data_IF_660648557607
#
_entry.id   IF_660648557607
#
_cell.length_a   1.000
_cell.length_b   1.000
_cell.length_c   1.000
_cell.angle_alpha   90.00
_cell.angle_beta   90.00
_cell.angle_gamma   90.00
#
_symmetry.space_group_name_H-M   'P 1'
#
loop_
_entity.id
_entity.type
_entity.pdbx_description
1 polymer ?
#
# COMPACT_ATOMS: atom_id res chain seq x y z
N UNK A 1 -1.27 -7.00 24.03
CA UNK A 1 -2.69 -7.61 23.82
C UNK A 1 -3.44 -6.98 22.18
N UNK A 2 -4.11 -8.08 21.96
CA UNK A 2 -5.27 -7.62 20.80
C UNK A 2 -6.17 -6.75 21.03
N UNK A 3 -6.56 -5.56 20.41
CA UNK A 3 -7.47 -5.15 20.74
C UNK A 3 -9.12 -5.58 20.12
N UNK A 4 -9.37 -5.69 21.19
CA UNK A 4 -10.95 -6.28 21.08
C UNK A 4 -11.83 -5.46 20.37
N UNK A 5 -12.50 -5.38 19.28
CA UNK A 5 -13.48 -4.44 18.79
C UNK A 5 -14.57 -4.96 18.82
N UNK A 6 -15.18 -5.92 19.80
CA UNK A 6 -16.56 -6.17 20.33
C UNK A 6 -17.33 -5.10 20.88
N UNK A 7 -18.71 -4.89 19.56
CA UNK A 7 -19.49 -4.42 19.92
C UNK A 7 -19.21 -2.82 19.10
N UNK A 8 -18.23 -2.28 18.17
CA UNK A 8 -17.64 -1.40 17.39
C UNK A 8 -17.95 -1.61 16.14
N UNK A 9 -18.46 -1.02 15.17
CA UNK A 9 -19.08 -1.32 14.00
C UNK A 9 -17.74 0.08 12.84
N UNK A 10 -17.01 -0.81 12.21
CA UNK A 10 -16.23 -0.47 11.58
C UNK A 10 -16.65 -0.77 10.14
N UNK A 11 -16.17 0.62 9.16
CA UNK A 11 -16.34 0.97 8.01
C UNK A 11 -15.04 0.64 7.43
N UNK A 12 -15.52 -0.24 6.62
CA UNK A 12 -13.83 -0.29 5.31
C UNK A 12 -14.54 0.21 4.45
N UNK A 13 -13.68 1.15 3.40
CA UNK A 13 -13.89 0.99 2.19
C UNK A 13 -12.71 0.31 1.35
N UNK A 14 -13.26 0.38 -0.11
CA UNK A 14 -12.18 -0.91 -1.23
C UNK A 14 -11.94 -1.93 -0.04
N UNK A 15 -12.81 -2.22 0.27
CA UNK A 15 -13.08 -4.35 0.92
C UNK A 15 -12.67 -5.14 0.27
N UNK A 16 -13.16 -5.12 -1.35
CA UNK A 16 -13.03 -6.00 -2.25
C UNK A 16 -11.62 -5.81 -3.24
N UNK A 17 -10.82 -4.88 -2.55
CA UNK A 17 -9.05 -5.13 -2.75
C UNK A 17 -8.34 -5.61 -2.36
N UNK A 18 -6.83 -5.66 -2.75
CA UNK A 18 -6.30 -6.94 -2.09
C UNK A 18 -5.89 -6.41 -0.45
N UNK A 19 -5.44 -5.27 -0.19
CA UNK A 19 -5.37 -4.60 1.20
C UNK A 19 -6.49 -5.12 1.67
N UNK A 20 -7.72 -4.10 1.06
CA UNK A 20 -9.23 -3.88 1.85
C UNK A 20 -9.96 -5.24 2.77
N UNK A 21 -9.44 -6.46 1.55
CA UNK A 21 -10.01 -7.79 2.11
C UNK A 21 -9.36 -7.80 3.48
N UNK A 22 -8.11 -8.19 3.46
CA UNK A 22 -7.43 -8.79 4.53
C UNK A 22 -8.08 -7.37 5.86
N UNK A 23 -7.83 -6.13 5.49
CA UNK A 23 -8.45 -5.44 7.22
C UNK A 23 -9.81 -5.62 7.24
N UNK A 24 -10.62 -6.23 6.46
CA UNK A 24 -11.97 -6.55 6.60
C UNK A 24 -12.36 -7.51 7.35
N UNK A 25 -11.62 -8.39 6.74
CA UNK A 25 -11.01 -10.07 7.93
C UNK A 25 -10.47 -9.92 9.32
N UNK A 26 -9.79 -9.01 9.17
CA UNK A 26 -8.63 -8.84 10.75
C UNK A 26 -9.79 -8.68 11.19
N UNK A 27 -10.64 -7.38 11.24
CA UNK A 27 -11.54 -6.48 11.95
C UNK A 27 -12.76 -7.34 12.11
N UNK A 28 -13.07 -8.35 11.37
CA UNK A 28 -14.35 -9.52 11.73
C UNK A 28 -13.78 -9.93 12.67
N UNK A 29 -12.86 -11.16 12.62
CA UNK A 29 -11.69 -12.01 13.10
C UNK A 29 -11.46 -10.91 14.97
N UNK A 30 -11.23 -9.80 14.79
CA UNK A 30 -11.08 -9.02 15.82
C UNK A 30 -12.62 -8.67 17.25
N UNK A 31 -14.04 -9.25 16.24
CA UNK A 31 -14.66 -9.21 17.00
C UNK A 31 -16.00 -7.84 16.31
N UNK A 32 -15.36 -6.94 15.57
CA UNK A 32 -16.32 -5.63 15.01
C UNK A 32 -17.32 -6.17 14.00
N UNK A 33 -18.26 -5.59 14.25
CA UNK A 33 -19.18 -5.61 13.12
C UNK A 33 -18.84 -4.47 11.53
N UNK A 34 -18.29 -5.31 10.69
CA UNK A 34 -17.49 -4.94 9.48
C UNK A 34 -18.95 -4.76 8.60
N UNK A 35 -18.51 -3.06 8.13
CA UNK A 35 -19.50 -2.86 6.70
C UNK A 35 -18.40 -2.63 5.86
N UNK A 36 -18.73 -3.53 4.83
CA UNK A 36 -17.46 -2.58 3.57
C UNK A 36 -18.16 -1.61 2.20
N UNK A 37 -17.23 -0.56 2.33
CA UNK A 37 -18.10 0.33 1.32
C UNK A 37 -17.26 0.24 0.66
N UNK A 38 -18.08 0.08 -0.93
CA UNK A 38 -17.28 -0.15 -2.14
C UNK A 38 -17.89 -0.66 -3.19
N UNK A 39 -17.93 -0.63 -4.94
CA UNK A 39 -18.72 -0.94 -6.25
C UNK A 39 -19.02 -2.70 -6.06
N UNK A 40 -18.49 -3.43 -5.34
CA UNK A 40 -18.32 -4.98 -4.69
C UNK A 40 -17.96 -5.50 -3.08
N UNK A 41 -19.13 -6.33 -3.01
CA UNK A 41 -18.97 -6.80 -2.10
C UNK A 41 -17.35 -7.21 -1.18
N UNK A 42 -17.21 -7.12 0.00
CA UNK A 42 -16.15 -7.42 0.53
C UNK A 42 -16.00 -8.84 0.98
N UNK A 43 -14.84 -9.16 1.79
CA UNK A 43 -14.86 -10.91 2.13
C UNK A 43 -15.60 -11.16 3.07
N UNK A 44 -16.40 -10.02 4.24
CA UNK A 44 -16.90 -10.33 4.97
C UNK A 44 -17.72 -9.36 5.37
N UNK A 45 -18.97 -9.63 6.44
CA UNK A 45 -19.66 -8.52 6.99
C UNK A 45 -20.64 -8.05 5.68
N UNK A 46 -21.48 -6.58 6.21
CA UNK A 46 -22.17 -6.29 5.58
C UNK A 46 -21.36 -5.40 4.36
N UNK A 47 -22.31 -5.57 2.79
CA UNK A 47 -21.90 -4.38 2.25
C UNK A 47 -23.00 -3.26 1.90
N UNK A 48 -22.02 -1.78 1.52
CA UNK A 48 -23.05 -1.03 1.18
C UNK A 48 -22.57 -0.64 -0.19
N UNK A 49 -23.15 -0.37 -1.23
CA UNK A 49 -22.37 -0.10 -2.52
C UNK A 49 -22.51 1.52 -2.54
N UNK A 50 -21.05 1.49 -2.88
CA UNK A 50 -20.50 2.69 -2.74
C UNK A 50 -19.71 2.97 -4.05
N UNK A 51 -19.61 4.44 -4.93
CA UNK A 51 -18.83 4.70 -5.98
C UNK A 51 -18.07 5.90 -5.20
N UNK A 52 -16.56 5.93 -4.57
CA UNK A 52 -15.78 7.05 -4.41
C UNK A 52 -15.86 8.46 -5.62
N UNK A 53 -16.16 7.64 -6.71
CA UNK A 53 -15.85 9.05 -8.00
C UNK A 53 -17.08 9.67 -8.41
N UNK A 54 -18.39 8.84 -7.32
CA UNK A 54 -19.71 10.01 -7.75
C UNK A 54 -20.01 10.18 -6.39
N UNK A 55 -19.89 9.74 -5.08
CA UNK A 55 -20.75 10.13 -3.98
C UNK A 55 -20.15 10.09 -2.85
N UNK A 56 -20.84 10.63 -1.88
CA UNK A 56 -20.65 10.57 -0.76
C UNK A 56 -20.56 9.44 0.03
N UNK A 57 -20.11 8.48 1.00
CA UNK A 57 -20.82 7.04 1.38
C UNK A 57 -21.09 6.83 2.47
N UNK A 58 -22.59 6.03 2.92
CA UNK A 58 -23.25 6.32 4.05
C UNK A 58 -22.04 5.59 5.20
N UNK A 59 -22.04 6.28 6.41
CA UNK A 59 -21.39 6.19 7.27
C UNK A 59 -22.15 5.85 8.69
N UNK A 60 -23.43 5.54 8.34
CA UNK A 60 -24.22 5.54 9.29
C UNK A 60 -24.30 4.12 10.48
N UNK A 61 -23.76 4.66 12.04
CA UNK A 61 -23.42 3.33 12.39
C UNK A 61 -22.21 3.06 12.61
N UNK A 62 -21.13 3.66 11.83
CA UNK A 62 -19.87 3.48 12.02
C UNK A 62 -19.18 4.24 12.94
N UNK A 63 -18.25 3.51 14.09
CA UNK A 63 -17.27 4.14 15.37
C UNK A 63 -16.03 4.36 14.37
N UNK A 64 -15.72 3.85 13.91
CA UNK A 64 -14.51 4.06 12.62
C UNK A 64 -14.60 3.96 11.38
N UNK A 65 -13.87 4.67 10.74
CA UNK A 65 -13.37 4.77 9.32
C UNK A 65 -11.95 4.06 8.88
N UNK A 66 -11.48 2.69 8.26
CA UNK A 66 -10.99 2.65 7.89
C UNK A 66 -10.43 2.88 5.74
N UNK A 67 -10.13 3.85 5.64
CA UNK A 67 -10.38 4.15 3.95
C UNK A 67 -8.63 3.48 3.33
N UNK A 68 -9.12 3.00 2.28
CA UNK A 68 -8.09 1.78 1.91
C UNK A 68 -8.72 2.13 -0.42
N UNK A 69 -10.14 2.58 0.02
CA UNK A 69 -10.59 2.85 -1.40
C UNK A 69 -9.33 3.76 -2.00
N UNK A 70 -9.06 3.30 -3.47
CA UNK A 70 -8.28 4.07 -4.21
C UNK A 70 -8.07 3.07 -5.87
N UNK A 71 -7.70 4.39 -6.92
CA UNK A 71 -7.77 3.95 -7.86
C UNK A 71 -6.25 3.92 -7.98
N UNK A 72 -5.39 2.69 -8.23
CA UNK A 72 -4.01 2.37 -8.15
C UNK A 72 -3.43 2.37 -9.09
N UNK A 73 -3.68 1.30 -10.50
CA UNK A 73 -3.33 1.30 -11.70
C UNK A 73 -4.22 1.09 -12.51
N UNK A 74 -3.53 0.74 -13.81
CA UNK A 74 -4.31 0.34 -15.14
C UNK A 74 -4.82 1.72 -15.85
N UNK A 75 -5.18 1.17 -17.30
CA UNK A 75 -5.57 2.62 -18.21
C UNK A 75 -6.55 3.32 -17.54
N UNK A 76 -6.12 4.15 -16.75
CA UNK A 76 -6.97 5.03 -15.53
C UNK A 76 -6.41 6.50 -16.02
N UNK A 77 -7.35 7.34 -16.33
CA UNK A 77 -6.76 8.56 -17.16
C UNK A 77 -6.37 9.73 -15.58
N UNK A 78 -5.69 10.85 -15.52
CA UNK A 78 -5.33 11.92 -14.27
C UNK A 78 -7.15 12.30 -14.08
N UNK A 79 -8.33 12.27 -14.62
CA UNK A 79 -9.43 12.58 -13.96
C UNK A 79 -9.93 11.22 -13.36
N UNK A 80 -9.74 10.29 -13.54
CA UNK A 80 -10.50 9.32 -13.12
C UNK A 80 -9.88 9.04 -11.82
N UNK A 81 -8.29 9.36 -11.71
CA UNK A 81 -7.37 9.03 -10.34
C UNK A 81 -8.18 9.97 -9.40
N UNK A 82 -8.31 11.05 -9.66
CA UNK A 82 -8.26 12.41 -9.50
C UNK A 82 -9.81 12.36 -8.69
N UNK A 83 -11.03 11.49 -9.22
CA UNK A 83 -12.14 11.79 -8.78
C UNK A 83 -12.48 10.51 -7.38
N UNK A 84 -11.83 9.23 -8.34
CA UNK A 84 -11.55 8.64 -6.76
C UNK A 84 -10.62 8.59 -5.58
N UNK A 85 -9.15 9.40 -5.98
CA UNK A 85 -8.17 9.55 -4.53
C UNK A 85 -8.31 10.62 -3.97
N UNK A 86 -8.51 11.61 -4.70
CA UNK A 86 -9.15 13.30 -3.85
C UNK A 86 -10.25 13.52 -3.74
N UNK A 87 -11.02 13.57 -4.34
CA UNK A 87 -12.31 14.28 -4.74
C UNK A 87 -13.13 13.18 -3.96
N UNK A 88 -13.59 11.49 -4.04
CA UNK A 88 -13.89 10.57 -3.31
C UNK A 88 -13.40 10.52 -2.06
N UNK A 89 -12.38 10.99 -1.71
CA UNK A 89 -11.51 10.95 -0.30
C UNK A 89 -12.10 12.65 0.70
N UNK A 90 -11.93 13.00 -0.23
CA UNK A 90 -12.88 14.77 0.37
C UNK A 90 -14.20 14.51 0.72
N UNK A 91 -15.02 13.77 -0.10
CA UNK A 91 -16.17 13.35 0.41
C UNK A 91 -16.49 12.09 1.84
N UNK A 92 -15.80 11.22 1.63
CA UNK A 92 -15.71 10.57 2.95
C UNK A 92 -15.18 11.41 4.11
N UNK A 93 -14.46 12.45 4.45
CA UNK A 93 -13.56 12.87 5.49
C UNK A 93 -14.75 13.45 5.45
N UNK A 94 -15.81 14.27 4.80
CA UNK A 94 -16.77 15.67 5.39
C UNK A 94 -18.02 14.23 5.53
N UNK A 95 -17.96 13.00 4.98
CA UNK A 95 -19.07 12.36 5.97
C UNK A 95 -18.64 11.49 7.59
N UNK A 96 -17.70 11.56 7.27
CA UNK A 96 -17.05 10.75 8.67
C UNK A 96 -17.02 12.14 9.64
N UNK A 97 -17.13 13.22 9.81
CA UNK A 97 -17.34 14.09 10.39
C UNK A 97 -16.50 13.67 11.53
N UNK A 98 -16.69 13.43 12.77
CA UNK A 98 -15.97 13.83 14.27
C UNK A 98 -15.43 12.02 14.43
N UNK A 99 -15.76 10.91 13.39
CA UNK A 99 -15.38 9.30 13.20
C UNK A 99 -13.63 9.51 13.53
N UNK A 100 -13.15 8.63 14.08
CA UNK A 100 -12.29 8.05 14.14
C UNK A 100 -11.49 7.87 12.34
N UNK A 101 -10.96 8.36 11.75
CA UNK A 101 -10.33 8.12 10.10
C UNK A 101 -9.02 7.33 10.07
N UNK A 102 -8.84 5.95 9.79
CA UNK A 102 -7.46 5.32 9.45
C UNK A 102 -7.65 5.89 7.98
N UNK A 103 -6.49 6.61 7.11
CA UNK A 103 -6.27 6.29 5.98
C UNK A 103 -5.36 6.39 5.34
N UNK A 104 -5.00 4.82 4.57
CA UNK A 104 -4.04 4.21 3.84
C UNK A 104 -3.87 4.57 2.55
N UNK A 105 -2.98 5.80 2.70
CA UNK A 105 -1.58 6.32 1.92
C UNK A 105 -0.40 5.46 0.95
N UNK A 106 0.51 5.90 0.97
CA UNK A 106 1.73 4.84 0.39
C UNK A 106 2.81 5.76 0.73
N UNK A 107 3.69 5.01 0.54
CA UNK A 107 5.22 5.50 1.17
C UNK A 107 5.56 6.67 0.09
N UNK A 108 4.97 6.18 -1.42
CA UNK A 108 5.56 6.54 -2.68
C UNK A 108 4.98 8.09 -2.61
N UNK A 109 4.41 8.51 -1.95
CA UNK A 109 4.31 10.43 -1.86
C UNK A 109 5.65 11.04 -1.45
N UNK A 110 6.56 9.95 -0.96
CA UNK A 110 7.83 11.32 -0.56
C UNK A 110 8.45 11.32 -1.96
N UNK A 111 9.32 12.57 -1.76
CA UNK A 111 9.98 12.52 -2.75
C UNK A 111 10.97 11.81 -3.49
N UNK A 112 11.20 11.04 -5.08
CA UNK A 112 12.00 10.33 -5.17
C UNK A 112 13.37 10.91 -5.77
N UNK A 113 13.68 12.08 -6.05
CA UNK A 113 14.70 13.09 -5.86
C UNK A 113 15.90 12.75 -4.79
N UNK A 114 15.47 13.15 -3.40
CA UNK A 114 15.90 12.94 -2.51
C UNK A 114 16.56 11.68 -2.02
N UNK A 115 17.34 11.53 -1.43
CA UNK A 115 17.77 10.40 -0.64
C UNK A 115 16.65 9.99 0.45
N UNK A 116 17.00 8.50 0.58
CA UNK A 116 15.77 7.53 0.68
C UNK A 116 16.45 6.52 1.56
N UNK A 117 17.76 6.55 2.16
CA UNK A 117 18.70 5.50 2.60
C UNK A 117 18.12 5.32 3.92
N UNK A 118 17.33 5.93 4.41
CA UNK A 118 16.46 6.24 5.77
C UNK A 118 15.27 7.43 5.92
N UNK A 119 14.04 7.43 5.37
CA UNK A 119 12.90 8.01 5.44
C UNK A 119 12.01 8.05 6.41
N UNK A 120 12.01 9.26 7.38
CA UNK A 120 10.92 9.81 8.17
C UNK A 120 9.34 10.23 8.02
N UNK A 121 8.59 9.92 8.58
CA UNK A 121 7.49 10.60 8.23
C UNK A 121 7.58 12.56 7.83
N UNK A 122 8.46 13.61 8.38
CA UNK A 122 8.74 14.63 7.86
C UNK A 122 9.59 15.09 6.57
N UNK A 123 10.01 13.91 5.92
CA UNK A 123 10.71 13.85 4.16
C UNK A 123 9.35 14.27 3.56
N UNK A 124 10.34 15.02 3.12
CA UNK A 124 9.86 16.48 1.60
C UNK A 124 8.39 15.25 0.60
N UNK A 125 7.47 15.66 0.56
CA UNK A 125 6.15 15.21 -0.22
C UNK A 125 6.15 15.58 -1.26
N UNK A 126 6.79 14.95 -2.47
CA UNK A 126 6.75 15.85 -3.98
C UNK A 126 6.99 14.98 -5.03
N UNK A 127 7.58 15.70 -5.71
CA UNK A 127 8.60 14.79 -7.19
C UNK A 127 7.96 13.87 -7.80
N UNK A 128 6.47 13.87 -7.63
CA UNK A 128 5.37 12.70 -7.84
C UNK A 128 5.66 12.24 -9.95
N UNK A 129 6.17 10.79 -10.15
CA UNK A 129 6.52 10.03 -11.08
C UNK A 129 4.81 9.87 -11.89
N UNK A 130 3.74 9.58 -11.18
CA UNK A 130 2.42 9.21 -12.05
C UNK A 130 1.19 9.83 -10.78
N UNK A 131 0.09 9.86 -11.81
CA UNK A 131 -1.39 10.18 -11.31
C UNK A 131 -1.67 9.86 -9.93
N UNK A 132 -1.52 8.38 -9.65
CA UNK A 132 -1.28 7.90 -8.70
C UNK A 132 -0.95 8.18 -7.33
N UNK A 133 0.40 8.85 -7.90
CA UNK A 133 1.31 9.13 -6.37
C UNK A 133 1.22 10.70 -6.24
N UNK A 134 1.05 11.37 -7.16
CA UNK A 134 0.41 12.84 -6.95
C UNK A 134 -1.27 12.86 -6.54
N UNK A 135 -1.95 11.78 -6.44
CA UNK A 135 -3.41 11.98 -6.00
C UNK A 135 -3.72 11.10 -4.73
N UNK A 136 -2.86 10.40 -4.73
CA UNK A 136 -2.25 9.86 -3.09
C UNK A 136 -1.93 10.95 -2.11
N UNK A 137 -0.77 11.61 -2.38
CA UNK A 137 -0.41 12.89 -1.69
C UNK A 137 -1.63 13.94 -1.94
N UNK A 138 -2.33 14.15 -2.57
CA UNK A 138 -3.30 15.49 -2.70
C UNK A 138 -4.61 15.05 -1.45
N UNK A 139 -4.82 13.44 -1.42
CA UNK A 139 -5.65 13.12 -0.75
C UNK A 139 -5.02 12.90 0.66
N UNK A 140 -4.28 12.23 0.56
CA UNK A 140 -3.26 12.30 1.85
C UNK A 140 -3.43 13.73 3.07
N UNK A 141 -2.89 15.13 2.47
CA UNK A 141 -2.96 16.46 2.67
C UNK A 141 -4.49 16.49 3.04
N UNK A 142 -5.47 16.21 2.49
CA UNK A 142 -6.66 16.46 2.92
C UNK A 142 -7.19 15.81 4.10
N UNK A 143 -6.78 14.58 4.27
CA UNK A 143 -6.78 13.40 5.40
C UNK A 143 -6.05 13.96 7.01
N UNK A 144 -5.08 14.28 6.32
CA UNK A 144 -3.54 15.63 7.36
C UNK A 144 -4.88 16.71 7.99
N UNK A 145 -5.36 17.09 7.61
CA UNK A 145 -6.02 18.89 7.96
C UNK A 145 -7.56 18.18 8.79
N UNK A 146 -7.81 17.26 7.84
CA UNK A 146 -9.27 16.14 9.20
C UNK A 146 -8.59 16.02 10.67
N UNK A 147 -7.52 15.64 10.61
CA UNK A 147 -6.94 15.22 11.77
C UNK A 147 -6.89 13.48 11.59
N UNK A 148 -6.43 13.09 10.59
CA UNK A 148 -6.84 11.74 10.35
C UNK A 148 -5.45 11.06 10.55
N UNK A 149 -5.18 9.32 11.14
CA UNK A 149 -3.90 8.62 11.02
C UNK A 149 -4.33 8.08 9.65
N UNK A 150 -2.53 9.09 8.96
CA UNK A 150 -2.03 8.47 8.02
C UNK A 150 -1.19 7.62 7.44
N UNK A 151 -1.46 6.07 7.20
CA UNK A 151 -0.67 4.99 7.43
C UNK A 151 0.02 5.15 5.76
N UNK A 152 1.73 5.15 5.99
CA UNK A 152 2.21 4.85 4.49
C UNK A 152 2.74 3.52 4.59
N UNK A 153 2.58 2.63 3.96
CA UNK A 153 3.07 1.72 3.39
C UNK A 153 4.01 1.90 2.47
N UNK A 154 4.88 0.61 2.03
CA UNK A 154 5.41 0.31 1.01
C UNK A 154 5.98 -1.07 0.59
N UNK A 155 5.35 -1.11 -1.22
CA UNK A 155 4.98 -2.30 -1.57
C UNK A 155 4.99 -3.41 -1.07
N UNK A 156 3.23 -3.17 -0.72
CA UNK A 156 2.88 -4.17 -0.05
C UNK A 156 2.80 -5.37 -0.67
N UNK A 157 3.11 -6.51 0.19
CA UNK A 157 3.08 -8.31 -0.09
C UNK A 157 2.32 -9.32 0.52
N UNK A 158 1.85 -10.06 0.35
CA UNK A 158 1.07 -11.16 0.71
C UNK A 158 -0.28 -12.05 -0.45
N UNK A 159 -0.82 -12.59 0.70
CA UNK A 159 -2.22 -13.45 -0.03
C UNK A 159 -2.53 -12.61 -1.24
N UNK A 160 -3.12 -13.00 -2.25
CA UNK A 160 -4.22 -12.10 -3.06
C UNK A 160 -3.07 -11.03 -3.37
N UNK A 161 -1.90 -10.46 -3.61
CA UNK A 161 -0.97 -9.45 -4.26
C UNK A 161 -1.19 -9.54 -5.98
N UNK A 162 -1.71 -8.47 -6.39
CA UNK A 162 -1.89 -8.45 -7.60
C UNK A 162 -1.01 -7.80 -8.60
N UNK A 163 0.04 -6.94 -7.35
CA UNK A 163 1.24 -6.06 -8.28
C UNK A 163 2.24 -6.20 -8.04
N UNK A 164 2.72 -6.52 -6.73
CA UNK A 164 4.19 -7.12 -6.78
C UNK A 164 4.70 -8.00 -6.86
N UNK A 165 4.04 -9.45 -6.73
CA UNK A 165 4.43 -10.48 -7.28
C UNK A 165 3.90 -10.98 -8.86
N UNK A 166 2.75 -10.55 -9.60
CA UNK A 166 3.10 -10.73 -10.63
C UNK A 166 4.29 -9.83 -11.68
N UNK A 167 4.60 -8.96 -10.98
CA UNK A 167 5.85 -8.12 -12.09
C UNK A 167 7.04 -8.85 -11.61
N UNK A 168 7.41 -9.84 -10.49
CA UNK A 168 8.46 -10.10 -10.39
C UNK A 168 8.39 -11.69 -10.97
N UNK A 169 7.11 -12.22 -11.16
CA UNK A 169 7.30 -13.48 -12.15
C UNK A 169 7.66 -12.99 -13.47
N UNK A 170 6.74 -11.80 -13.98
CA UNK A 170 6.75 -11.53 -15.69
C UNK A 170 8.41 -10.76 -15.69
N UNK A 171 9.06 -10.33 -14.93
CA UNK A 171 10.64 -10.04 -15.08
C UNK A 171 11.40 -11.68 -15.18
N UNK A 172 11.14 -12.63 -14.23
CA UNK A 172 11.75 -14.05 -14.93
C UNK A 172 11.89 -14.38 -16.04
N UNK A 173 12.42 -14.34 -16.66
CA UNK A 173 12.32 -14.74 -18.97
C UNK A 173 13.34 -15.36 -18.56
N UNK A 174 13.59 -16.73 -19.22
CA UNK A 174 14.43 -17.50 -19.95
C UNK A 174 15.90 -17.71 -18.34
N UNK A 175 14.88 -17.80 -17.59
CA UNK A 175 16.08 -18.01 -16.18
C UNK A 175 16.90 -17.00 -15.49
N UNK A 176 16.19 -15.73 -16.32
CA UNK A 176 16.87 -14.39 -15.95
C UNK A 176 16.28 -13.17 -15.53
N UNK A 177 16.57 -12.51 -14.56
CA UNK A 177 15.76 -11.03 -13.94
C UNK A 177 16.80 -10.40 -14.20
N UNK A 178 16.18 -9.06 -15.22
CA UNK A 178 17.13 -8.00 -15.85
C UNK A 178 16.89 -7.01 -14.85
N UNK A 179 17.45 -6.59 -13.90
CA UNK A 179 17.62 -5.62 -12.95
C UNK A 179 18.36 -4.24 -12.91
N UNK A 180 17.89 -2.80 -12.83
CA UNK A 180 18.38 -1.74 -12.70
C UNK A 180 19.68 -1.40 -11.91
N UNK A 181 20.44 -0.84 -12.08
CA UNK A 181 21.20 -0.55 -11.59
C UNK A 181 21.80 -2.20 -10.43
N UNK A 182 22.59 -1.44 -9.49
CA UNK A 182 23.18 -2.34 -8.70
C UNK A 182 22.24 -2.68 -7.16
N UNK A 183 22.67 -3.74 -6.54
CA UNK A 183 21.42 -4.35 -5.47
C UNK A 183 21.38 -3.03 -4.57
N UNK A 184 19.86 -2.89 -3.88
CA UNK A 184 19.49 -1.63 -3.23
C UNK A 184 18.56 -2.60 -1.96
N UNK A 185 18.73 -1.75 -1.33
CA UNK A 185 18.05 -2.13 0.22
C UNK A 185 16.42 -1.51 -0.05
N UNK A 186 15.11 -2.24 0.37
CA UNK A 186 13.83 -2.06 0.39
C UNK A 186 12.90 -2.29 1.33
N UNK A 187 12.32 -1.46 1.81
CA UNK A 187 11.24 -1.58 2.98
C UNK A 187 10.23 -2.41 1.97
N UNK A 188 10.01 -3.70 2.49
CA UNK A 188 8.19 -4.11 2.20
C UNK A 188 7.19 -3.97 3.57
N UNK A 189 6.16 -4.43 3.19
CA UNK A 189 4.92 -4.28 3.98
C UNK A 189 4.73 -5.88 3.88
N UNK A 190 4.30 -6.63 4.80
CA UNK A 190 3.28 -7.52 5.04
C UNK A 190 2.07 -6.91 4.80
N UNK A 191 0.94 -7.41 4.21
CA UNK A 191 -0.51 -7.18 4.09
C UNK A 191 -0.84 -7.36 5.59
N UNK A 192 -0.34 -8.46 6.22
CA UNK A 192 -1.25 -8.63 7.67
C UNK A 192 -0.48 -7.37 8.73
N UNK A 193 0.74 -6.67 8.26
CA UNK A 193 1.44 -6.12 9.26
C UNK A 193 0.40 -4.82 9.03
N UNK A 194 0.05 -4.11 7.50
CA UNK A 194 -1.19 -3.50 7.51
C UNK A 194 -1.81 -3.30 8.10
N UNK A 195 -2.82 -4.31 8.30
CA UNK A 195 -4.19 -4.39 8.86
C UNK A 195 -4.14 -4.58 10.20
N UNK A 196 -2.76 -4.84 11.08
CA UNK A 196 -2.71 -5.19 12.31
C UNK A 196 -2.69 -3.55 12.98
N UNK A 197 -1.83 -2.51 12.11
CA UNK A 197 -1.53 -1.13 11.53
C UNK A 197 -2.80 -0.46 11.69
N UNK A 198 -3.94 -0.84 10.74
CA UNK A 198 -5.09 -0.05 10.67
C UNK A 198 -6.25 -0.73 11.57
N UNK A 199 -5.75 -1.32 11.97
CA UNK A 199 -6.85 -2.00 13.62
C UNK A 199 -6.22 -1.11 14.72
N UNK A 200 -4.86 -0.75 15.04
CA UNK A 200 -4.33 -0.70 16.25
C UNK A 200 -4.24 1.39 16.09
N UNK A 201 -4.05 1.66 14.71
CA UNK A 201 -4.34 3.49 14.37
C UNK A 201 -5.52 3.73 14.78
N UNK A 202 -6.58 3.51 15.23
CA UNK A 202 -7.69 4.56 15.36
C UNK A 202 -7.23 5.53 16.71
N UNK A 203 -6.10 4.93 17.60
CA UNK A 203 -6.01 5.21 19.36
C UNK A 203 -5.20 5.66 18.96
N UNK A 204 -4.18 6.00 17.35
CA UNK A 204 -2.94 7.21 17.71
C UNK A 204 -3.47 8.49 17.62
N UNK A 205 -2.14 9.12 18.01
CA UNK A 205 -2.46 11.10 17.27
C UNK A 205 -2.49 11.02 16.33
N UNK A 206 -3.10 11.86 15.79
CA UNK A 206 -3.42 12.06 14.34
C UNK A 206 -2.13 12.58 13.89
N UNK A 207 -1.88 12.09 12.89
CA UNK A 207 -0.44 12.42 11.85
C UNK A 207 -0.09 11.58 10.39
N UNK A 208 0.81 11.44 10.13
CA UNK A 208 1.36 10.32 9.24
C UNK A 208 2.44 9.55 9.84
N UNK A 209 2.05 7.84 9.81
CA UNK A 209 2.92 6.92 10.27
C UNK A 209 3.70 6.10 8.99
N UNK A 210 4.49 6.01 9.13
CA UNK A 210 5.66 4.34 7.88
C UNK A 210 5.32 3.64 8.73
N UNK A 211 4.42 2.52 8.16
CA UNK A 211 3.97 0.94 8.54
C UNK A 211 5.27 0.09 7.24
N UNK A 212 6.01 -0.49 7.77
CA UNK A 212 7.15 -1.97 7.40
C UNK A 212 7.51 -2.60 7.90
N UNK A 213 7.46 -3.36 7.30
CA UNK A 213 8.16 -5.24 8.27
C UNK A 213 9.39 -4.48 9.58
N UNK A 214 9.67 -5.41 10.24
CA UNK A 214 10.89 -5.17 11.27
C UNK A 214 12.24 -4.92 10.44
N UNK A 215 12.52 -5.05 9.23
CA UNK A 215 13.88 -4.82 8.90
C UNK A 215 13.51 -4.13 6.96
N UNK A 216 14.20 -3.90 6.33
CA UNK A 216 14.54 -3.76 5.10
C UNK A 216 15.52 -5.06 4.59
N UNK A 217 15.02 -5.01 3.26
CA UNK A 217 15.41 -6.55 2.53
C UNK A 217 15.98 -5.74 1.25
N UNK A 218 17.11 -6.58 0.79
CA UNK A 218 18.11 -6.51 -0.05
C UNK A 218 17.27 -7.07 -1.20
N UNK A 219 16.71 -6.46 -2.16
CA UNK A 219 16.01 -6.64 -3.25
C UNK A 219 16.01 -7.90 -4.27
N UNK A 220 17.49 -7.89 -4.33
CA UNK A 220 17.82 -9.24 -5.29
C UNK A 220 17.52 -10.24 -4.42
N UNK A 221 18.06 -10.33 -2.93
CA UNK A 221 17.55 -11.14 -1.88
C UNK A 221 15.90 -11.71 -1.97
N UNK A 222 15.28 -10.94 -1.79
CA UNK A 222 13.77 -11.00 -1.67
C UNK A 222 13.09 -11.58 -3.33
N UNK A 223 13.66 -11.04 -4.25
CA UNK A 223 13.05 -11.49 -5.92
C UNK A 223 13.92 -13.10 -5.65
N UNK A 224 15.06 -13.34 -5.33
CA UNK A 224 15.23 -14.79 -5.84
C UNK A 224 14.75 -15.44 -5.08
N UNK A 225 14.31 -15.23 -3.46
CA UNK A 225 13.98 -15.87 -2.52
C UNK A 225 12.19 -16.24 -2.99
N UNK A 226 11.54 -15.12 -3.64
CA UNK A 226 10.06 -15.35 -3.79
C UNK A 226 9.96 -15.85 -4.95
N UNK A 227 10.98 -15.71 -6.54
CA UNK A 227 10.94 -17.39 -7.47
C UNK A 227 11.18 -18.24 -7.25
N UNK A 228 12.13 -18.49 -6.27
CA UNK A 228 12.31 -19.92 -5.45
C UNK A 228 11.35 -20.89 -4.91
N UNK A 229 10.24 -19.88 -4.14
CA UNK A 229 9.06 -20.30 -3.31
C UNK A 229 7.61 -20.53 -4.54
N UNK A 230 7.97 -19.77 -5.96
CA UNK A 230 7.15 -19.90 -7.04
C UNK A 230 7.62 -21.48 -7.62
N UNK A 231 8.66 -21.85 -7.24
CA UNK A 231 9.39 -22.94 -7.89
C UNK A 231 10.34 -22.58 -9.23
N UNK A 232 10.43 -21.25 -9.14
CA UNK A 232 11.39 -20.56 -10.84
C UNK A 232 12.56 -20.66 -9.95
N UNK A 233 13.61 -20.96 -10.92
CA UNK A 233 15.13 -20.93 -10.08
C UNK A 233 15.52 -19.61 -11.86
N UNK A 234 15.51 -18.40 -11.46
CA UNK A 234 16.56 -17.48 -12.03
C UNK A 234 17.37 -16.69 -11.79
N UNK A 235 18.21 -16.00 -12.45
CA UNK A 235 19.94 -15.36 -11.99
C UNK A 235 19.19 -13.93 -12.10
N UNK A 236 19.77 -13.17 -11.26
CA UNK A 236 19.86 -11.68 -11.55
C UNK A 236 21.33 -11.11 -12.41
N UNK A 237 20.75 -10.28 -13.35
CA UNK A 237 21.73 -9.49 -13.68
C UNK A 237 21.53 -8.31 -13.95
N UNK A 238 22.39 -7.47 -13.49
CA UNK A 238 22.01 -5.57 -13.10
C UNK A 238 22.33 -5.44 -14.66
N UNK A 239 21.62 -4.25 -14.91
CA UNK A 239 21.72 -3.20 -15.98
C UNK A 239 22.22 -1.87 -15.80
N UNK A 240 22.46 -1.02 -16.59
CA UNK A 240 22.87 0.12 -16.33
C UNK A 240 21.64 0.97 -15.94
N UNK A 241 21.24 1.95 -15.01
CA UNK A 241 19.76 2.32 -15.50
C UNK A 241 19.19 2.99 -16.37
N UNK A 242 20.15 3.61 -17.18
CA UNK A 242 19.48 4.13 -17.86
C UNK A 242 19.30 3.50 -19.49
N UNK A 243 19.85 2.29 -19.78
CA UNK A 243 19.17 1.24 -20.49
C UNK A 243 17.90 1.08 -20.11
N UNK A 244 17.65 0.81 -18.95
CA UNK A 244 16.52 -0.02 -18.48
C UNK A 244 15.48 1.26 -19.10
N UNK A 245 15.77 2.57 -18.31
CA UNK A 245 15.04 3.60 -18.55
C UNK A 245 14.48 4.00 -20.27
N UNK A 246 15.60 3.36 -20.99
CA UNK A 246 15.30 4.12 -22.17
C UNK A 246 14.61 3.00 -23.22
N UNK A 247 14.41 1.59 -22.37
CA UNK A 247 14.07 0.18 -22.93
C UNK A 247 12.26 0.39 -22.41
N UNK A 248 12.27 1.06 -20.99
CA UNK A 248 11.09 1.60 -20.26
C UNK A 248 10.11 2.58 -21.28
N UNK A 249 10.53 3.83 -22.06
CA UNK A 249 10.33 4.99 -23.04
C UNK A 249 10.20 4.32 -24.12
N UNK A 250 10.89 3.64 -24.53
CA UNK A 250 10.96 2.65 -26.18
C UNK A 250 9.30 1.64 -25.90
N UNK A 251 9.45 0.81 -24.50
CA UNK A 251 7.61 0.51 -24.58
C UNK A 251 6.89 0.82 -24.01
N UNK A 252 6.57 2.27 -23.94
CA UNK A 252 5.80 3.06 -23.31
C UNK A 252 4.23 2.90 -23.52
N UNK A 253 3.38 2.16 -22.87
CA UNK A 253 2.51 1.98 -22.85
C UNK A 253 1.95 -0.02 -23.28
N UNK A 254 3.17 -0.45 -23.34
CA UNK A 254 3.10 -1.91 -24.52
C UNK A 254 3.65 -2.56 -23.00
N UNK A 255 4.36 -2.07 -22.19
CA UNK A 255 4.46 -2.92 -21.38
C UNK A 255 4.78 -2.51 -19.76
N UNK A 256 4.48 -3.11 -18.64
CA UNK A 256 4.61 -2.96 -17.59
C UNK A 256 5.66 -2.01 -16.85
N UNK A 257 6.87 -1.98 -17.25
CA UNK A 257 7.87 -1.19 -17.41
C UNK A 257 7.89 0.37 -17.43
N UNK A 258 7.69 1.27 -17.04
CA UNK A 258 7.87 2.80 -16.91
C UNK A 258 9.17 3.49 -16.03
N UNK A 259 9.23 4.66 -16.44
CA UNK A 259 9.98 5.20 -15.83
C UNK A 259 9.56 5.30 -14.06
N UNK A 260 9.05 5.32 -13.48
CA UNK A 260 8.17 4.89 -12.22
C UNK A 260 8.67 3.66 -11.97
N UNK A 261 8.52 2.51 -12.32
CA UNK A 261 8.77 1.19 -12.56
C UNK A 261 10.10 1.02 -12.07
N UNK A 262 11.07 1.44 -13.00
CA UNK A 262 12.39 1.48 -13.07
C UNK A 262 12.95 2.45 -11.87
N UNK A 263 12.44 3.50 -11.86
CA UNK A 263 12.99 4.24 -10.53
C UNK A 263 12.51 3.71 -9.25
N UNK A 264 11.17 3.10 -8.93
CA UNK A 264 11.07 2.05 -7.68
C UNK A 264 12.18 0.71 -7.62
N UNK A 265 12.05 -0.01 -8.19
CA UNK A 265 13.52 -1.11 -8.79
C UNK A 265 15.07 -0.64 -8.66
N UNK A 266 15.06 0.49 -8.63
CA UNK A 266 16.60 1.09 -8.71
C UNK A 266 16.96 1.57 -7.80
N UNK A 267 15.67 2.33 -6.95
CA UNK A 267 16.46 3.14 -5.88
C UNK A 267 16.56 2.50 -4.43
N UNK A 268 17.67 2.91 -3.47
CA UNK A 268 16.94 2.48 -1.97
C UNK A 268 15.88 2.93 -1.05
N UNK A 269 14.58 2.21 -0.91
CA UNK A 269 14.03 2.79 -0.19
C UNK A 269 13.82 2.00 1.18
N UNK A 270 14.73 2.68 2.75
CA UNK A 270 14.22 2.34 4.33
C UNK A 270 13.87 3.39 4.39
N UNK A 271 12.24 2.70 5.21
CA UNK A 271 11.04 3.65 5.89
C UNK A 271 11.43 3.38 7.23
N UNK A 272 12.09 4.44 8.11
CA UNK A 272 12.35 4.56 9.67
C UNK A 272 10.26 4.12 10.46
N UNK A 273 10.11 3.09 10.79
CA UNK A 273 9.06 2.87 11.31
C UNK A 273 9.02 3.13 13.11
N UNK A 274 9.80 3.85 13.48
CA UNK A 274 9.88 4.27 14.76
C UNK A 274 8.56 5.08 15.27
N UNK A 275 8.06 5.81 14.50
CA UNK A 275 6.52 6.53 14.99
C UNK A 275 5.84 5.80 15.41
N UNK A 276 5.46 4.42 14.59
CA UNK A 276 4.74 3.90 14.43
C UNK A 276 5.05 2.82 15.82
N UNK A 277 6.00 2.67 15.83
CA UNK A 277 6.38 1.96 17.02
C UNK A 277 6.13 2.06 18.44
N UNK A 278 6.27 3.77 18.81
CA UNK A 278 6.20 4.58 19.96
C UNK A 278 4.77 4.81 20.46
N UNK A 279 3.55 4.02 19.18
CA UNK A 279 2.78 3.92 19.44
C UNK A 279 2.50 2.90 19.92
N UNK A 280 3.19 1.27 20.00
CA UNK A 280 2.92 0.03 20.04
C UNK A 280 2.59 -0.44 19.18
N UNK A 281 3.30 -0.22 17.79
CA UNK A 281 2.80 -0.87 17.23
C UNK A 281 4.46 -1.80 16.71
N UNK A 282 4.19 -3.45 16.75
CA UNK A 282 4.87 -4.22 16.10
C UNK A 282 5.06 -4.96 14.69
N UNK A 283 5.34 -5.09 13.97
CA UNK A 283 5.36 -6.20 12.60
C UNK A 283 5.96 -7.26 13.07
N UNK A 284 4.87 -8.32 12.94
CA UNK A 284 5.01 -9.74 13.34
C UNK A 284 5.41 -10.46 12.10
N UNK A 285 4.82 -10.38 10.89
CA UNK A 285 4.95 -11.21 9.54
C UNK A 285 6.11 -10.62 8.91
N UNK A 286 7.09 -11.40 8.43
CA UNK A 286 8.04 -10.63 7.35
C UNK A 286 7.94 -11.90 5.99
N UNK A 287 8.76 -11.34 5.17
CA UNK A 287 8.73 -11.94 3.95
C UNK A 287 9.20 -13.64 3.69
N UNK A 288 10.14 -14.32 4.64
CA UNK A 288 10.35 -15.39 4.97
C UNK A 288 9.14 -16.34 5.12
N UNK A 289 7.62 -15.46 5.96
CA UNK A 289 6.63 -16.20 6.40
C UNK A 289 5.86 -16.57 5.39
N UNK A 290 5.58 -15.47 4.55
CA UNK A 290 5.00 -15.47 3.42
C UNK A 290 5.49 -16.39 2.13
N UNK A 291 6.44 -16.59 2.35
CA UNK A 291 7.14 -17.43 1.38
C UNK A 291 7.14 -18.95 1.60
N UNK A 292 7.07 -18.99 2.96
CA UNK A 292 6.60 -20.61 3.38
C UNK A 292 5.32 -20.75 3.37
N UNK A 293 4.21 -19.81 3.40
CA UNK A 293 3.12 -20.43 3.03
C UNK A 293 3.16 -20.32 1.66
N UNK A 294 3.58 -19.81 0.55
CA UNK A 294 3.33 -19.74 -0.63
C UNK A 294 3.95 -21.28 -1.01
N UNK A 295 4.80 -21.93 -0.45
CA UNK A 295 5.41 -22.92 -1.18
C UNK A 295 4.79 -24.10 -0.13
N UNK A 296 4.08 -23.90 0.28
CA UNK A 296 3.39 -24.94 1.22
C UNK A 296 2.00 -25.55 0.16
#
# INVERSE_FOLDING_TARGET
>A
MEASWRGFRIAVTGASGFCGSVVARAAAAAGADVVCLGRRPGPVGKHFAWDAAREAPDLAGADVVIHLAATVGGPSTWTQFRRVNVDGGRRLLDAARSRPVVWVSTASVYDPRLDRGLVREDHPVGGHLTAYTRTKAAGERFALAAGAVVLRPYAVYGPGDRYLLPRVVDAARCGRVLLPGADVRLSLTAVENLADACLTAPAWPAGAYNITDAAPYQRDDAIVATLRALGTNARIRHVPIWLAAAAADATAGRTRLGPYTVEQVASTVVLDGTRAAQQGFRPRRVLADYLRDLAA
#
